data_IF_401702226783
#
_entry.id   IF_401702226783
#
_cell.length_a   1.000
_cell.length_b   1.000
_cell.length_c   1.000
_cell.angle_alpha   90.00
_cell.angle_beta   90.00
_cell.angle_gamma   90.00
#
_symmetry.space_group_name_H-M   'P 1'
#
loop_
_entity.id
_entity.type
_entity.pdbx_description
1 polymer ?
#
# COMPACT_ATOMS: atom_id res chain seq x y z
N UNK A 1 -10.92 2.54 5.47
CA UNK A 1 -10.93 3.43 5.26
C UNK A 1 -11.93 4.41 6.43
N UNK A 2 -11.61 5.16 6.86
CA UNK A 2 -12.35 6.36 7.59
C UNK A 2 -11.33 7.98 7.20
N UNK A 3 -12.37 9.46 7.59
CA UNK A 3 -11.34 10.38 6.89
C UNK A 3 -10.41 10.64 8.09
N UNK A 4 -9.91 10.02 9.50
CA UNK A 4 -8.99 9.83 9.85
C UNK A 4 -7.67 9.44 9.48
N UNK A 5 -8.02 8.01 8.56
CA UNK A 5 -6.69 7.41 7.62
C UNK A 5 -6.30 8.28 6.86
N UNK A 6 -7.00 9.26 6.40
CA UNK A 6 -6.91 9.99 4.75
C UNK A 6 -6.46 11.32 5.51
N UNK A 7 -6.84 11.73 6.60
CA UNK A 7 -5.79 13.01 7.05
C UNK A 7 -4.55 12.95 7.48
N UNK A 8 -3.42 14.00 7.12
CA UNK A 8 -2.45 13.85 7.60
C UNK A 8 -2.41 13.73 8.96
N UNK A 9 -1.23 13.08 9.96
CA UNK A 9 -1.24 12.98 11.09
C UNK A 9 0.12 13.94 11.17
N UNK A 10 -0.26 14.45 12.16
CA UNK A 10 1.00 16.03 13.20
C UNK A 10 1.76 15.22 13.50
N UNK A 11 2.96 15.54 13.04
CA UNK A 11 4.38 15.25 13.20
C UNK A 11 4.78 15.97 14.41
N UNK A 12 5.01 15.05 15.98
CA UNK A 12 5.59 15.76 17.01
C UNK A 12 7.46 15.02 16.77
N UNK A 13 8.24 15.76 16.38
CA UNK A 13 9.73 15.31 16.08
C UNK A 13 10.45 15.84 17.06
N UNK A 14 10.59 16.22 18.22
CA UNK A 14 11.24 17.18 19.43
C UNK A 14 12.91 16.69 19.09
N UNK A 15 13.38 15.41 18.77
CA UNK A 15 14.81 15.03 18.74
C UNK A 15 15.10 14.54 17.45
N UNK A 16 14.48 14.17 16.69
CA UNK A 16 14.98 13.92 15.61
C UNK A 16 13.92 14.29 14.31
N UNK A 17 14.22 14.67 13.37
CA UNK A 17 13.30 15.13 11.97
C UNK A 17 12.83 13.69 11.70
N UNK A 18 11.32 13.77 11.11
CA UNK A 18 10.79 13.12 9.98
C UNK A 18 11.26 12.36 9.13
N UNK A 19 11.81 11.71 8.25
CA UNK A 19 11.89 11.34 7.03
C UNK A 19 11.16 12.49 6.34
N UNK A 20 11.19 12.96 5.07
CA UNK A 20 10.49 13.67 4.07
C UNK A 20 9.16 13.02 3.86
N UNK A 21 9.66 11.57 3.80
CA UNK A 21 8.80 10.93 3.04
C UNK A 21 7.41 10.45 3.65
N UNK A 22 7.59 11.21 5.05
CA UNK A 22 6.33 11.11 6.37
C UNK A 22 5.73 12.03 6.73
N UNK A 23 6.35 13.28 6.26
CA UNK A 23 6.03 14.52 6.56
C UNK A 23 4.67 15.17 6.15
N UNK A 24 3.70 15.18 6.93
CA UNK A 24 2.14 15.87 6.84
C UNK A 24 1.70 13.86 6.43
N UNK A 25 2.26 12.89 6.35
CA UNK A 25 1.25 11.56 5.47
C UNK A 25 0.33 11.15 6.46
N UNK A 26 -0.58 11.14 5.68
CA UNK A 26 -1.98 10.20 6.44
C UNK A 26 -1.45 8.63 6.69
N UNK A 27 -1.97 7.74 7.51
CA UNK A 27 -1.57 6.38 7.91
C UNK A 27 -2.27 5.68 6.49
N UNK A 28 -2.97 5.81 5.56
CA UNK A 28 -2.85 5.61 4.22
C UNK A 28 -1.82 5.59 3.67
N UNK A 29 -0.87 6.84 3.13
CA UNK A 29 -0.04 7.46 2.66
C UNK A 29 1.24 6.54 3.29
N UNK A 30 1.62 6.45 4.51
CA UNK A 30 2.79 5.99 5.34
C UNK A 30 2.66 4.63 5.32
N UNK A 31 1.50 3.66 4.72
CA UNK A 31 1.49 2.14 4.21
C UNK A 31 1.68 2.18 3.18
N UNK A 32 1.30 2.87 2.42
CA UNK A 32 1.70 3.53 0.23
C UNK A 32 2.90 3.53 0.59
N UNK A 33 4.07 4.34 1.47
CA UNK A 33 5.45 4.16 1.28
C UNK A 33 6.26 3.04 1.57
N UNK A 34 5.42 2.23 2.80
CA UNK A 34 6.15 1.37 3.04
C UNK A 34 6.08 -0.07 1.90
N UNK A 35 5.12 0.17 1.43
CA UNK A 35 4.74 -1.24 0.23
C UNK A 35 5.65 -0.68 -0.94
N UNK A 36 6.02 0.60 -1.20
CA UNK A 36 6.78 0.71 -2.35
C UNK A 36 8.24 0.44 -1.84
N UNK A 37 9.15 0.76 -0.84
CA UNK A 37 10.16 0.67 0.07
C UNK A 37 10.39 -0.92 -0.30
N UNK A 38 9.66 -1.31 0.02
CA UNK A 38 9.76 -3.10 0.37
C UNK A 38 9.64 -3.76 -0.93
N UNK A 39 9.26 -3.16 -2.43
CA UNK A 39 9.71 -3.73 -3.63
C UNK A 39 11.16 -3.23 -4.21
N UNK A 40 10.97 -1.85 -3.25
CA UNK A 40 12.45 -0.87 -4.30
C UNK A 40 13.67 -1.71 -3.65
N UNK A 41 13.53 -2.17 -2.21
CA UNK A 41 14.25 -3.03 -2.12
C UNK A 41 14.32 -4.67 -2.10
N UNK A 42 13.66 -4.92 -3.12
CA UNK A 42 13.51 -6.56 -3.37
C UNK A 42 13.08 -6.99 -2.57
N UNK A 43 12.62 -6.46 -1.30
CA UNK A 43 12.15 -7.52 0.12
C UNK A 43 10.87 -8.12 -0.80
N UNK A 44 10.73 -7.67 -1.38
CA UNK A 44 9.05 -8.10 -1.73
C UNK A 44 8.94 -8.07 -3.20
N UNK A 45 8.14 -9.04 -4.39
CA UNK A 45 8.32 -8.93 -5.41
C UNK A 45 6.98 -7.64 -6.06
N UNK A 46 5.92 -7.87 -5.32
CA UNK A 46 4.71 -7.05 -5.11
C UNK A 46 4.25 -6.80 -4.26
N UNK A 47 3.76 -5.95 -3.96
CA UNK A 47 3.28 -5.14 -2.88
C UNK A 47 1.35 -4.56 -3.28
N UNK A 48 0.95 -4.73 -2.29
CA UNK A 48 -0.55 -4.11 -2.72
C UNK A 48 -1.30 -3.73 -1.20
N UNK A 49 -1.63 -1.96 -1.36
CA UNK A 49 -2.74 -1.92 0.04
C UNK A 49 -3.73 -1.62 -0.77
N UNK A 50 -4.87 -1.64 0.06
CA UNK A 50 -6.01 -0.93 -0.27
C UNK A 50 -7.03 -0.58 1.09
N UNK A 51 -7.70 0.48 0.91
CA UNK A 51 -8.60 0.81 1.92
C UNK A 51 -9.88 0.89 1.54
N UNK A 52 -10.61 0.16 2.77
CA UNK A 52 -12.37 -0.01 2.59
C UNK A 52 -12.79 0.94 3.78
N UNK A 53 -14.38 1.41 3.08
CA UNK A 53 -14.66 2.14 4.72
C UNK A 53 -15.42 0.76 5.26
N UNK A 54 -15.95 0.83 6.53
CA UNK A 54 -16.09 0.01 6.92
C UNK A 54 -17.81 -0.44 6.77
N UNK A 55 -18.27 0.36 6.36
CA UNK A 55 -19.48 0.15 5.57
C UNK A 55 -19.69 -0.59 4.17
N UNK A 56 -18.46 -0.55 3.57
CA UNK A 56 -18.49 -1.62 2.64
C UNK A 56 -18.25 -3.18 2.74
N UNK A 57 -18.24 -3.69 3.48
CA UNK A 57 -18.52 -5.09 4.08
C UNK A 57 -19.08 -5.69 2.87
N UNK A 58 -20.22 -5.33 2.29
CA UNK A 58 -21.18 -6.05 1.32
C UNK A 58 -21.26 -5.97 0.25
N UNK A 59 -20.48 -4.98 -0.17
CA UNK A 59 -20.08 -4.00 -1.24
C UNK A 59 -19.02 -4.61 -1.98
N UNK A 60 -18.10 -4.80 -1.29
CA UNK A 60 -16.61 -4.81 -1.54
C UNK A 60 -15.99 -3.39 -1.99
N UNK A 61 -16.38 -2.53 -1.75
CA UNK A 61 -15.81 -1.39 -1.83
C UNK A 61 -14.90 -0.82 -1.94
N UNK A 62 -13.95 -0.14 -2.50
CA UNK A 62 -11.84 -0.25 -1.93
C UNK A 62 -11.80 0.93 -2.91
N UNK A 63 -10.64 1.69 -2.31
CA UNK A 63 -9.90 2.40 -2.78
C UNK A 63 -8.08 2.18 -2.97
N UNK A 64 -7.64 2.85 -3.97
CA UNK A 64 -5.84 2.35 -4.14
C UNK A 64 -5.44 3.99 -3.97
N UNK A 65 -4.25 4.01 -3.03
CA UNK A 65 -3.40 4.80 -3.11
C UNK A 65 -2.69 5.40 -4.50
N UNK A 66 -2.41 4.19 -5.22
CA UNK A 66 -1.59 4.38 -6.58
C UNK A 66 -2.20 3.00 -7.14
N UNK A 67 -1.41 3.15 -8.79
CA UNK A 67 -1.28 2.40 -9.69
C UNK A 67 -0.69 1.24 -9.70
N UNK A 68 0.91 1.44 -8.79
CA UNK A 68 1.77 0.45 -8.35
C UNK A 68 1.64 -0.54 -7.43
N UNK A 69 0.86 0.06 -6.35
CA UNK A 69 0.37 -0.75 -5.23
C UNK A 69 -1.00 -1.00 -5.49
N UNK A 70 -1.47 -1.06 -6.54
CA UNK A 70 -2.67 -1.05 -6.82
C UNK A 70 -3.49 -3.04 -6.81
N UNK A 71 -4.37 -3.45 -6.59
CA UNK A 71 -4.95 -4.73 -6.96
C UNK A 71 -4.98 -5.24 -8.28
N UNK A 72 -4.70 -4.63 -9.25
CA UNK A 72 -4.73 -4.75 -10.34
C UNK A 72 -3.23 -5.43 -11.14
N UNK A 73 -2.41 -4.75 -10.34
CA UNK A 73 -0.88 -5.00 -10.30
C UNK A 73 -0.15 -6.10 -10.10
N UNK A 74 -0.82 -6.24 -8.73
CA UNK A 74 -0.51 -7.41 -7.64
C UNK A 74 -1.02 -8.57 -8.38
N UNK A 75 -2.43 -8.33 -8.34
CA UNK A 75 -3.14 -9.84 -9.20
C UNK A 75 -2.56 -10.63 -10.72
N UNK A 76 -1.59 -9.50 -11.40
CA UNK A 76 -1.47 -9.75 -13.01
C UNK A 76 -0.30 -10.29 -12.32
N UNK A 77 0.72 -9.62 -11.46
CA UNK A 77 2.34 -10.32 -11.32
C UNK A 77 2.10 -11.50 -10.27
N UNK A 78 0.99 -11.59 -9.52
CA UNK A 78 0.56 -13.28 -9.05
C UNK A 78 0.23 -13.78 -9.83
N UNK A 79 -0.02 -13.50 -10.71
CA UNK A 79 -0.86 -14.54 -11.62
C UNK A 79 0.17 -15.13 -12.59
N UNK A 80 1.29 -13.89 -12.91
CA UNK A 80 2.32 -14.77 -13.35
C UNK A 80 3.13 -15.34 -13.24
N UNK A 81 3.88 -15.53 -11.49
CA UNK A 81 4.22 -16.20 -10.56
C UNK A 81 3.70 -17.39 -10.58
N UNK A 82 2.81 -17.23 -10.34
CA UNK A 82 1.47 -19.11 -10.24
C UNK A 82 1.93 -19.95 -11.57
N UNK A 83 1.35 -18.93 -12.83
CA UNK A 83 1.67 -19.22 -14.31
C UNK A 83 3.02 -19.93 -14.47
N UNK A 84 4.35 -18.86 -14.25
CA UNK A 84 5.52 -19.56 -13.94
C UNK A 84 5.87 -20.98 -13.60
N UNK A 85 5.49 -20.81 -11.89
CA UNK A 85 6.11 -21.95 -11.18
C UNK A 85 5.11 -23.37 -12.07
N UNK A 86 3.90 -22.92 -12.22
CA UNK A 86 2.80 -24.27 -13.02
C UNK A 86 3.73 -24.69 -13.70
N UNK A 87 4.56 -24.11 -14.91
CA UNK A 87 5.02 -24.77 -16.18
C UNK A 87 6.20 -25.21 -15.61
N UNK A 88 6.93 -25.40 -14.71
CA UNK A 88 8.02 -25.84 -14.13
C UNK A 88 7.91 -27.20 -13.94
N UNK A 89 6.87 -27.89 -13.70
CA UNK A 89 5.83 -29.53 -13.58
C UNK A 89 5.96 -29.69 -14.88
#
# INVERSE_FOLDING_TARGET
DCPKSATPVRDMSPHFPVFPDFRDASYAQRYNVLCRKLMQEQLYTVACILTSPRTAATTGDYAELSEMTGLRTFVTEFAGHVAAEASRT
#
